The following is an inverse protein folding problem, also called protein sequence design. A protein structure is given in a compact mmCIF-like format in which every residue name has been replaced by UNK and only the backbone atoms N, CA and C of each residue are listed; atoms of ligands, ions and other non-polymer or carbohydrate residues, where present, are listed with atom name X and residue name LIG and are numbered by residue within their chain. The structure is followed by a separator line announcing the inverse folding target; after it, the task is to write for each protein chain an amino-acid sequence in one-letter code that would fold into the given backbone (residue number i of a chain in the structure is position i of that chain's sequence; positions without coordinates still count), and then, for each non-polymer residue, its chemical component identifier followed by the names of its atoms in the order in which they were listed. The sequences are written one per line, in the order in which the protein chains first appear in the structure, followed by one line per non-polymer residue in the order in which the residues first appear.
data_IF_694105185108
#
_entry.id   IF_694105185108
#
_cell.length_a   1.000
_cell.length_b   1.000
_cell.length_c   1.000
_cell.angle_alpha   90.00
_cell.angle_beta   90.00
_cell.angle_gamma   90.00
#
_symmetry.space_group_name_H-M   'P 1'
#
loop_
_entity.id
_entity.type
_entity.pdbx_description
1 polymer ?
#
# COMPACT_ATOMS: atom_id res chain seq x y z
N UNK A 1 3.28 -22.53 10.70
CA UNK A 1 3.89 -20.94 11.57
C UNK A 1 4.52 -20.03 10.47
N UNK A 2 3.81 -19.40 9.71
CA UNK A 2 4.13 -18.50 8.65
C UNK A 2 4.73 -17.02 10.00
N UNK A 3 5.61 -16.48 9.90
CA UNK A 3 6.27 -15.60 10.89
C UNK A 3 5.48 -14.26 11.06
N UNK A 4 4.39 -14.49 11.18
CA UNK A 4 3.66 -13.29 11.79
C UNK A 4 4.40 -11.91 12.05
N UNK A 5 5.44 -11.53 12.08
CA UNK A 5 6.70 -10.53 12.06
C UNK A 5 6.57 -9.56 10.28
N UNK A 6 6.20 -11.06 9.55
CA UNK A 6 6.53 -10.70 8.18
C UNK A 6 5.00 -9.84 8.02
N UNK A 7 4.14 -9.49 8.55
CA UNK A 7 2.83 -8.78 8.70
C UNK A 7 3.31 -7.34 8.79
N UNK A 8 3.76 -7.76 10.20
CA UNK A 8 3.74 -6.29 10.70
C UNK A 8 4.44 -5.68 10.07
N UNK A 9 6.21 -6.19 9.67
CA UNK A 9 7.25 -5.35 9.28
C UNK A 9 6.34 -4.94 7.84
N UNK A 10 5.92 -5.86 6.96
CA UNK A 10 5.11 -5.27 5.47
C UNK A 10 3.93 -3.85 6.12
N UNK A 11 3.38 -3.81 6.78
CA UNK A 11 2.39 -2.80 7.06
C UNK A 11 3.45 -1.74 7.91
N UNK A 12 4.14 -1.82 8.30
CA UNK A 12 5.02 -0.46 8.74
C UNK A 12 6.36 0.09 7.69
N UNK A 13 6.35 -0.69 6.84
CA UNK A 13 6.66 0.12 5.24
C UNK A 13 5.50 0.39 4.47
N UNK A 14 4.89 0.01 4.30
CA UNK A 14 3.89 0.80 3.59
C UNK A 14 3.43 2.34 4.54
N UNK A 15 3.27 2.38 6.19
CA UNK A 15 2.85 3.60 6.37
C UNK A 15 4.31 4.82 5.84
N UNK A 16 5.60 4.19 6.05
CA UNK A 16 6.77 4.94 5.98
C UNK A 16 6.44 5.35 4.66
N UNK A 17 6.15 4.21 3.67
CA UNK A 17 6.24 4.82 2.10
C UNK A 17 5.53 5.69 1.90
N UNK A 18 3.95 5.45 2.63
CA UNK A 18 2.27 6.19 2.52
C UNK A 18 3.13 8.07 3.21
N UNK A 19 4.01 8.43 3.80
CA UNK A 19 3.98 9.73 4.25
C UNK A 19 4.61 10.63 3.64
N UNK A 20 5.28 10.02 2.30
CA UNK A 20 5.54 10.65 0.89
C UNK A 20 6.64 11.89 1.58
N UNK A 21 7.46 12.10 2.27
CA UNK A 21 8.10 12.89 2.80
C UNK A 21 9.24 13.47 1.65
N UNK A 22 9.35 12.47 0.47
CA UNK A 22 10.67 12.40 -0.48
C UNK A 22 10.23 13.15 -1.61
N UNK A 23 8.64 13.18 -1.54
CA UNK A 23 7.71 13.43 -2.97
C UNK A 23 7.91 14.62 -3.18
N UNK A 24 8.11 15.63 -4.12
CA UNK A 24 7.50 16.90 -4.75
C UNK A 24 5.97 16.87 -4.80
N UNK A 25 5.79 17.89 -4.23
CA UNK A 25 4.12 18.11 -4.37
C UNK A 25 3.58 18.96 -6.02
N UNK A 26 3.98 18.27 -7.05
CA UNK A 26 4.06 19.12 -8.27
C UNK A 26 2.17 18.31 -8.94
N UNK A 27 1.94 19.63 -9.38
CA UNK A 27 0.76 18.87 -10.24
C UNK A 27 0.85 18.88 -11.68
N UNK A 28 1.09 17.44 -12.03
CA UNK A 28 1.00 16.83 -13.24
C UNK A 28 -0.02 16.11 -13.42
N UNK A 29 -0.52 16.07 -14.77
CA UNK A 29 -1.28 15.46 -15.21
C UNK A 29 -1.11 14.29 -16.12
N UNK A 30 -1.37 13.29 -15.96
CA UNK A 30 -1.04 12.08 -16.54
C UNK A 30 -2.55 11.88 -17.86
N UNK A 31 -2.20 11.37 -19.21
CA UNK A 31 -2.33 11.36 -20.22
C UNK A 31 -3.37 12.54 -20.51
N UNK A 32 -2.89 13.56 -20.45
CA UNK A 32 -4.00 14.78 -20.48
C UNK A 32 -4.98 15.16 -19.22
N UNK A 33 -5.84 14.08 -18.96
CA UNK A 33 -6.83 14.39 -18.18
C UNK A 33 -6.94 13.51 -16.20
N UNK A 34 -6.04 12.93 -16.27
CA UNK A 34 -6.05 12.10 -14.52
C UNK A 34 -5.11 12.66 -14.08
N UNK A 35 -5.34 13.68 -13.05
CA UNK A 35 -4.27 14.10 -11.81
C UNK A 35 -3.08 12.93 -11.37
N UNK A 36 -1.81 13.26 -11.60
CA UNK A 36 -0.78 12.53 -11.01
C UNK A 36 -0.93 11.87 -10.16
N UNK A 37 -1.57 13.14 -8.43
CA UNK A 37 -1.95 12.95 -7.20
C UNK A 37 -3.11 11.74 -7.40
N UNK A 38 -4.27 11.97 -8.04
CA UNK A 38 -5.37 11.09 -8.17
C UNK A 38 -4.79 9.39 -8.21
N UNK A 39 -4.01 9.64 -9.61
CA UNK A 39 -3.36 8.05 -9.37
C UNK A 39 -2.62 7.97 -8.52
N UNK A 40 -1.99 8.00 -7.83
CA UNK A 40 -0.88 7.80 -6.52
C UNK A 40 -1.90 7.56 -5.87
N UNK A 41 -2.82 8.06 -5.43
CA UNK A 41 -3.67 7.52 -4.18
C UNK A 41 -4.63 6.38 -4.52
N UNK A 42 -4.93 6.51 -5.37
CA UNK A 42 -5.49 4.90 -6.44
C UNK A 42 -4.16 3.90 -6.41
N UNK A 43 -3.27 4.16 -6.66
CA UNK A 43 -2.06 3.30 -6.37
C UNK A 43 -1.72 2.95 -4.74
N UNK A 44 -1.91 3.90 -3.82
CA UNK A 44 -2.32 3.29 -2.40
C UNK A 44 -3.36 2.80 -2.02
N UNK A 45 -4.27 3.34 -2.49
CA UNK A 45 -5.37 2.05 -2.09
C UNK A 45 -5.26 0.64 -2.94
N UNK A 46 -4.67 0.45 -4.05
CA UNK A 46 -4.76 -0.81 -4.22
C UNK A 46 -3.61 -1.53 -3.48
N UNK A 47 -2.80 -0.82 -3.36
CA UNK A 47 -1.20 -1.85 -2.13
C UNK A 47 -2.32 -1.89 -1.08
N UNK A 48 -2.70 -1.25 -0.31
CA UNK A 48 -3.23 -1.25 1.00
C UNK A 48 -4.34 -2.74 1.07
N UNK A 49 -5.29 -2.81 -0.31
CA UNK A 49 -6.07 -3.57 -0.65
C UNK A 49 -5.89 -4.85 -0.73
N UNK A 50 -4.52 -5.04 -1.60
CA UNK A 50 -3.50 -6.73 -1.78
C UNK A 50 -2.94 -6.58 -0.62
N UNK A 51 -2.38 -5.70 0.26
CA UNK A 51 -2.12 -6.43 1.49
C UNK A 51 -2.75 -6.81 2.49
N UNK A 52 -4.05 -6.47 2.72
CA UNK A 52 -5.02 -6.76 3.21
C UNK A 52 -5.31 -8.13 2.87
N UNK A 53 -5.82 -8.63 1.74
CA UNK A 53 -5.73 -9.72 1.05
C UNK A 53 -5.22 -11.02 1.23
N UNK A 54 -3.86 -10.48 1.53
CA UNK A 54 -2.69 -10.93 1.47
C UNK A 54 -2.62 -11.26 3.27
N UNK A 55 -2.81 -10.25 3.81
CA UNK A 55 -2.62 -10.40 5.64
C UNK A 55 -4.31 -11.37 6.00
N UNK A 56 -5.38 -11.19 5.09
CA UNK A 56 -5.95 -12.10 5.29
C UNK A 56 -5.81 -13.55 5.23
N UNK A 57 -5.24 -14.22 4.04
CA UNK A 57 -5.21 -15.27 3.62
C UNK A 57 -4.03 -15.92 3.85
N UNK A 58 -2.73 -15.05 4.29
CA UNK A 58 -1.67 -15.49 5.07
C UNK A 58 -1.60 -15.52 6.30
N UNK A 59 -1.76 -14.75 7.11
CA UNK A 59 -1.66 -14.55 8.93
C UNK A 59 -3.23 -14.94 9.71
N UNK A 60 -4.34 -14.53 9.03
CA UNK A 60 -5.45 -15.02 9.78
C UNK A 60 -6.46 -16.22 8.78
N UNK A 61 -5.39 -17.13 8.18
CA UNK A 61 -5.89 -18.64 8.21
C UNK A 61 -5.96 -18.86 9.43
N UNK A 62 -7.20 -19.19 10.07
CA UNK A 62 -7.18 -20.43 11.20
C UNK A 62 -6.53 -21.73 11.08
N UNK A 63 -5.80 -21.61 11.70
CA UNK A 63 -4.85 -23.40 11.59
C UNK A 63 -6.21 -24.18 12.01
N UNK A 64 -6.88 -24.68 11.23
CA UNK A 64 -7.67 -26.32 11.12
C UNK A 64 -6.51 -26.90 11.29
#
# INVERSE_FOLDING_TARGET
MKPKWIAWIGLVVLIVLHLDFWRPQRAVLYFGWLPEDMAYRLGWMLLAWAYLIFFTRSVWREED
#
